data_IF_625109627885
#
_entry.id   IF_625109627885
#
_cell.length_a   1.000
_cell.length_b   1.000
_cell.length_c   1.000
_cell.angle_alpha   90.00
_cell.angle_beta   90.00
_cell.angle_gamma   90.00
#
_symmetry.space_group_name_H-M   'P 1'
#
loop_
_entity.id
_entity.type
_entity.pdbx_description
1 polymer ?
#
# COMPACT_ATOMS: atom_id res chain seq x y z
N UNK A 1 -4.14 2.59 12.53
CA UNK A 1 -3.59 3.56 11.45
C UNK A 1 -5.10 4.58 11.61
N UNK A 2 -4.86 5.94 11.64
CA UNK A 2 -5.46 7.10 11.83
C UNK A 2 -6.37 7.06 11.06
N UNK A 3 -7.81 7.79 10.86
CA UNK A 3 -8.42 7.98 9.67
C UNK A 3 -8.04 9.15 8.93
N UNK A 4 -7.03 9.67 8.95
CA UNK A 4 -6.62 10.74 8.22
C UNK A 4 -5.37 9.87 7.16
N UNK A 5 -4.89 9.12 7.34
CA UNK A 5 -4.22 7.73 6.95
C UNK A 5 -5.03 6.47 6.11
N UNK A 6 -6.20 6.51 6.53
CA UNK A 6 -7.15 5.35 5.46
C UNK A 6 -7.49 6.34 4.74
N UNK A 7 -7.90 8.10 4.70
CA UNK A 7 -8.41 8.91 3.86
C UNK A 7 -7.28 8.88 2.62
N UNK A 8 -5.94 9.30 3.39
CA UNK A 8 -4.51 9.05 2.14
C UNK A 8 -4.30 7.72 1.45
N UNK A 9 -4.54 6.55 1.76
CA UNK A 9 -4.98 5.56 1.20
C UNK A 9 -5.79 5.23 -0.09
N UNK A 10 -7.52 5.80 0.18
CA UNK A 10 -8.15 6.04 -0.33
C UNK A 10 -7.75 6.37 -1.67
N UNK A 11 -7.07 7.95 -2.03
CA UNK A 11 -6.45 8.62 -2.78
C UNK A 11 -6.10 7.97 -3.97
N UNK A 12 -5.47 6.72 -3.76
CA UNK A 12 -4.52 5.64 -3.86
C UNK A 12 -3.08 6.26 -4.83
N UNK A 13 -2.64 7.49 -4.17
CA UNK A 13 -1.13 8.16 -4.42
C UNK A 13 -0.43 6.95 -4.26
N UNK A 14 -0.39 6.09 -3.46
CA UNK A 14 1.03 5.37 -3.06
C UNK A 14 0.14 4.25 -2.69
N UNK A 15 0.95 2.68 -3.36
CA UNK A 15 0.64 1.43 -2.60
C UNK A 15 1.91 0.69 -2.57
N UNK A 16 1.90 -0.33 -2.21
CA UNK A 16 2.86 -1.55 -1.80
C UNK A 16 2.42 -2.99 -2.88
N UNK A 17 2.12 -3.01 -4.11
CA UNK A 17 1.85 -4.04 -4.79
C UNK A 17 2.50 -5.58 -4.29
N UNK A 18 3.70 -5.61 -3.64
CA UNK A 18 4.43 -6.89 -2.90
C UNK A 18 5.63 -7.06 -4.00
N UNK A 19 5.70 -6.49 -4.85
CA UNK A 19 6.78 -7.59 -5.96
C UNK A 19 7.99 -6.84 -5.47
N UNK A 20 9.00 -7.46 -6.29
CA UNK A 20 10.59 -6.87 -5.96
C UNK A 20 10.90 -6.31 -6.85
N UNK A 21 11.98 -5.14 -7.34
CA UNK A 21 13.39 -5.86 -8.13
C UNK A 21 14.30 -6.48 -8.50
N UNK A 22 15.22 -5.83 -9.20
CA UNK A 22 15.92 -7.26 -9.27
C UNK A 22 17.36 -7.70 -8.75
N UNK A 23 17.46 -6.63 -7.68
CA UNK A 23 18.34 -6.55 -6.88
C UNK A 23 17.82 -6.88 -4.96
N UNK A 24 16.31 -7.17 -5.25
CA UNK A 24 15.06 -7.98 -4.06
C UNK A 24 14.84 -6.98 -3.54
N UNK A 25 14.93 -5.77 -3.99
CA UNK A 25 14.32 -4.16 -2.95
C UNK A 25 12.75 -4.23 -3.58
N UNK A 26 12.06 -4.05 -2.47
CA UNK A 26 10.19 -3.62 -2.39
C UNK A 26 10.28 -2.26 -3.41
N UNK A 27 9.11 -2.69 -4.21
CA UNK A 27 8.65 -1.74 -5.09
C UNK A 27 7.63 -0.99 -4.39
N UNK A 28 7.82 0.31 -4.71
CA UNK A 28 6.41 1.06 -4.36
C UNK A 28 5.88 1.69 -5.56
N UNK A 29 4.64 1.64 -5.89
CA UNK A 29 4.00 2.88 -6.54
C UNK A 29 3.57 3.99 -6.84
N UNK A 30 4.26 4.96 -6.70
CA UNK A 30 3.10 6.26 -6.71
C UNK A 30 2.70 6.76 -7.64
N UNK A 31 1.17 6.70 -7.93
CA UNK A 31 0.77 7.20 -9.21
C UNK A 31 0.09 8.96 -8.73
N UNK A 32 0.93 9.70 -9.85
CA UNK A 32 0.33 11.44 -9.82
C UNK A 32 -0.26 11.24 -10.76
N UNK A 33 -1.68 12.17 -9.91
CA UNK A 33 -2.62 12.54 -10.80
C UNK A 33 -2.83 14.10 -10.71
N UNK A 34 -3.40 14.84 -11.74
CA UNK A 34 -3.92 16.59 -11.27
C UNK A 34 -2.21 17.09 -10.76
N UNK A 35 -1.11 16.98 -10.95
CA UNK A 35 0.18 17.48 -10.79
C UNK A 35 0.54 17.60 -9.07
N UNK A 36 0.20 16.61 -8.15
CA UNK A 36 0.46 16.90 -6.42
C UNK A 36 -0.20 17.84 -6.37
N UNK A 37 -1.34 18.42 -6.53
CA UNK A 37 -1.68 19.62 -5.67
C UNK A 37 -1.35 19.31 -4.73
N UNK A 38 -1.67 20.34 -3.08
CA UNK A 38 -1.53 20.88 -1.80
C UNK A 38 -1.81 19.64 -0.95
N UNK A 39 -3.10 19.43 -1.38
CA UNK A 39 -3.98 18.10 -0.57
C UNK A 39 -3.27 16.60 -1.24
N UNK A 40 -2.53 16.58 -2.28
CA UNK A 40 -2.39 15.19 -2.84
C UNK A 40 -1.01 15.14 -2.41
N UNK A 41 -0.13 16.26 -2.07
CA UNK A 41 1.11 16.39 -1.10
C UNK A 41 1.23 15.57 -0.20
N UNK A 42 0.08 16.30 0.76
CA UNK A 42 -0.69 15.75 2.43
C UNK A 42 -0.67 14.09 2.33
N UNK A 43 -1.88 13.71 1.33
CA UNK A 43 -1.99 12.76 1.22
C UNK A 43 -0.95 11.05 0.60
N UNK A 44 0.43 11.79 -0.30
CA UNK A 44 1.28 11.61 -0.42
C UNK A 44 2.07 11.05 0.59
N UNK A 45 2.61 11.94 1.70
CA UNK A 45 2.84 11.79 2.88
C UNK A 45 2.59 11.01 3.79
N UNK A 46 1.97 11.04 3.76
CA UNK A 46 0.96 10.32 5.32
C UNK A 46 0.80 8.91 5.01
N UNK A 47 0.42 8.75 3.92
CA UNK A 47 0.32 6.99 3.28
C UNK A 47 2.19 6.13 3.24
N UNK A 48 2.99 7.33 2.29
CA UNK A 48 4.26 7.06 2.87
C UNK A 48 4.93 6.71 3.86
N UNK A 49 4.48 7.63 4.92
CA UNK A 49 4.88 7.47 6.41
C UNK A 49 4.46 6.00 7.15
N UNK A 50 2.78 6.14 6.99
CA UNK A 50 2.48 5.18 7.37
C UNK A 50 3.00 3.57 6.58
N UNK A 51 3.09 3.34 5.24
CA UNK A 51 3.74 2.47 4.62
C UNK A 51 4.96 1.70 4.94
N UNK A 52 6.09 2.68 5.36
CA UNK A 52 7.48 2.66 5.65
C UNK A 52 7.56 2.14 7.08
N UNK A 53 6.74 2.65 8.13
CA UNK A 53 6.53 2.36 9.51
C UNK A 53 5.78 0.75 9.64
N UNK A 54 5.11 0.22 8.36
CA UNK A 54 4.88 -1.64 8.20
C UNK A 54 5.90 -2.25 7.48
N UNK A 55 7.00 -1.48 7.43
CA UNK A 55 8.18 -2.48 7.08
C UNK A 55 9.06 -2.42 7.98
N UNK A 56 10.22 -3.60 7.65
CA UNK A 56 10.92 -4.18 8.69
C UNK A 56 12.44 -3.47 8.66
N UNK A 57 13.56 -3.23 9.66
CA UNK A 57 14.47 -2.05 9.38
C UNK A 57 15.07 -2.79 8.45
N UNK A 58 15.07 -4.37 8.39
CA UNK A 58 15.73 -5.04 6.92
C UNK A 58 15.64 -4.81 5.99
N UNK A 59 14.03 -4.85 5.37
CA UNK A 59 13.84 -4.27 4.25
C UNK A 59 14.55 -2.83 4.08
N UNK A 60 14.39 -1.25 4.64
CA UNK A 60 14.47 -0.45 4.86
C UNK A 60 16.13 0.03 4.56
N UNK A 61 16.90 -0.80 5.22
CA UNK A 61 18.40 -0.71 5.04
C UNK A 61 18.76 -1.36 3.81
N UNK A 62 18.02 -2.42 2.88
CA UNK A 62 18.42 -3.14 1.71
C UNK A 62 17.91 -2.06 1.03
N UNK A 63 17.05 -1.04 1.14
CA UNK A 63 16.57 0.06 0.49
C UNK A 63 15.61 -0.09 -0.49
N UNK A 64 14.63 0.83 -1.38
CA UNK A 64 13.79 0.40 -1.93
C UNK A 64 13.56 0.93 -3.21
N UNK A 65 12.72 0.39 -4.24
CA UNK A 65 12.66 1.11 -5.71
C UNK A 65 11.30 1.72 -5.57
N UNK A 66 11.17 3.28 -6.33
CA UNK A 66 9.95 3.90 -6.36
C UNK A 66 9.54 3.80 -7.68
N UNK A 67 8.53 3.12 -8.47
CA UNK A 67 8.31 3.37 -9.75
C UNK A 67 7.13 4.73 -9.66
N UNK A 68 7.41 6.08 -10.28
CA UNK A 68 6.17 7.18 -10.23
C UNK A 68 5.76 6.78 -11.96
N UNK A 69 3.80 5.94 -11.71
CA UNK A 69 3.50 6.26 -12.80
C UNK A 69 3.09 7.32 -13.02
N UNK A 70 3.25 8.35 -13.87
CA UNK A 70 3.43 9.46 -14.98
C UNK A 70 2.13 9.36 -16.52
N UNK A 71 1.97 8.35 -16.75
CA UNK A 71 1.51 7.66 -17.87
C UNK A 71 -0.03 8.66 -18.15
N UNK A 72 -1.17 9.31 -17.44
CA UNK A 72 -1.90 9.94 -17.61
C UNK A 72 -1.73 11.74 -17.14
N UNK A 73 -0.63 11.95 -16.85
CA UNK A 73 -0.42 13.40 -16.40
C UNK A 73 0.24 13.92 -17.49
N UNK A 74 -0.65 15.38 -18.19
CA UNK A 74 -0.02 15.64 -19.24
C UNK A 74 0.67 16.80 -18.85
N UNK A 75 1.23 16.84 -17.79
CA UNK A 75 1.95 17.75 -17.42
C UNK A 75 3.19 17.24 -17.48
N UNK A 76 4.15 18.43 -17.82
CA UNK A 76 5.74 17.77 -17.38
C UNK A 76 6.36 17.78 -15.74
N UNK A 77 5.77 16.29 -15.35
CA UNK A 77 6.41 16.17 -13.83
C UNK A 77 7.98 16.92 -13.65
N UNK A 78 7.70 17.90 -13.26
CA UNK A 78 8.86 18.72 -12.66
C UNK A 78 9.94 18.41 -11.88
N UNK A 79 11.13 18.85 -12.04
CA UNK A 79 12.25 18.13 -11.15
C UNK A 79 11.83 18.63 -9.13
N UNK A 80 11.22 19.23 -9.30
CA UNK A 80 10.30 19.40 -8.05
C UNK A 80 9.56 18.14 -7.50
N UNK A 81 8.92 17.46 -8.51
CA UNK A 81 7.85 16.50 -7.83
C UNK A 81 8.79 15.21 -7.40
N UNK A 82 10.04 15.16 -8.21
CA UNK A 82 11.00 14.46 -8.32
C UNK A 82 11.61 14.85 -7.07
N UNK A 83 12.45 15.86 -6.68
CA UNK A 83 12.72 15.94 -5.26
C UNK A 83 11.90 16.07 -4.48
N UNK A 84 10.61 16.30 -4.22
CA UNK A 84 9.56 16.01 -3.06
C UNK A 84 9.32 14.41 -3.17
N UNK A 85 9.11 13.54 -3.85
CA UNK A 85 9.13 12.15 -3.71
C UNK A 85 10.91 11.97 -2.91
N UNK A 86 11.84 11.83 -3.50
CA UNK A 86 13.17 11.85 -2.95
C UNK A 86 13.09 12.24 -1.65
N UNK A 87 12.73 13.70 -1.31
CA UNK A 87 12.34 13.85 0.47
C UNK A 87 11.71 13.05 1.11
N UNK A 88 10.26 12.53 0.93
CA UNK A 88 9.64 11.64 1.38
C UNK A 88 10.47 10.57 1.92
N UNK A 89 11.44 10.29 1.43
CA UNK A 89 12.68 8.52 1.55
C UNK A 89 14.08 9.04 2.12
N UNK A 90 14.14 10.39 2.39
CA UNK A 90 15.26 11.05 3.14
C UNK A 90 15.87 9.39 3.75
N UNK A 91 17.16 9.44 3.81
CA UNK A 91 17.65 8.14 4.70
C UNK A 91 17.48 7.04 3.88
N UNK A 92 16.86 6.73 3.22
CA UNK A 92 16.76 5.42 2.68
C UNK A 92 17.58 5.36 1.72
N UNK A 93 18.63 4.05 0.93
CA UNK A 93 18.87 3.92 -0.34
C UNK A 93 17.98 3.90 -0.95
N UNK A 94 17.47 4.92 -1.82
CA UNK A 94 16.19 4.54 -2.96
C UNK A 94 16.46 4.62 -4.82
N UNK A 95 16.07 3.68 -5.53
CA UNK A 95 15.79 4.00 -6.91
C UNK A 95 14.84 4.30 -7.17
N UNK A 96 14.50 6.12 -7.99
CA UNK A 96 13.29 6.45 -8.59
C UNK A 96 13.59 5.95 -9.95
N UNK A 97 12.06 5.78 -10.91
CA UNK A 97 11.88 5.38 -12.00
C UNK A 97 10.42 6.29 -12.46
N UNK A 98 11.01 6.88 -13.16
CA UNK A 98 9.55 7.67 -13.97
C UNK A 98 9.09 7.35 -15.19
N UNK A 99 8.05 6.82 -14.85
CA UNK A 99 7.34 6.05 -16.39
C UNK A 99 6.03 7.51 -16.89
N UNK A 100 6.90 7.44 -18.23
CA UNK A 100 6.27 8.67 -19.24
C UNK A 100 5.12 8.23 -20.54
N UNK A 101 4.40 7.96 -20.42
CA UNK A 101 3.32 8.05 -21.81
C UNK A 101 4.42 7.90 -22.94
N UNK A 102 4.38 7.14 -24.10
CA UNK A 102 5.11 6.73 -25.05
C UNK A 102 5.29 7.89 -25.91
N UNK A 103 3.93 8.62 -26.15
CA UNK A 103 4.15 9.79 -26.84
C UNK A 103 5.05 11.30 -26.64
N UNK A 104 5.58 10.87 -25.31
CA UNK A 104 6.34 11.81 -24.38
C UNK A 104 7.59 11.68 -25.73
N UNK A 105 8.03 10.52 -25.52
CA UNK A 105 9.32 10.14 -26.38
C UNK A 105 9.71 10.57 -28.10
N UNK A 106 8.43 10.01 -28.54
CA UNK A 106 7.95 10.51 -29.70
C UNK A 106 8.72 12.15 -30.24
N UNK A 107 8.70 12.75 -28.98
CA UNK A 107 8.36 14.24 -29.25
C UNK A 107 9.73 14.81 -28.61
N UNK A 108 10.59 14.11 -27.72
CA UNK A 108 11.98 14.73 -27.36
C UNK A 108 12.72 13.74 -27.99
N UNK A 109 13.75 13.62 -28.85
CA UNK A 109 14.90 12.51 -28.78
C UNK A 109 15.96 13.06 -27.85
N UNK A 110 15.33 12.53 -26.41
CA UNK A 110 16.08 12.15 -25.23
C UNK A 110 16.21 11.02 -25.51
N UNK A 111 17.84 10.36 -25.43
CA UNK A 111 18.43 9.63 -24.97
C UNK A 111 17.71 9.16 -23.38
N UNK A 112 17.44 7.78 -23.34
CA UNK A 112 16.99 7.19 -21.56
C UNK A 112 18.42 7.29 -20.99
N UNK A 113 18.88 8.95 -20.70
CA UNK A 113 20.32 8.56 -19.95
C UNK A 113 19.62 7.96 -18.36
N UNK A 114 20.75 7.49 -18.37
CA UNK A 114 21.09 6.78 -17.09
C UNK A 114 22.00 8.15 -16.29
N UNK A 115 20.91 8.76 -15.64
CA UNK A 115 21.43 9.53 -14.21
C UNK A 115 22.47 9.28 -13.92
N UNK A 116 23.86 9.80 -13.68
CA UNK A 116 25.08 9.30 -12.95
C UNK A 116 25.02 9.82 -11.77
N UNK A 117 23.83 10.37 -10.92
CA UNK A 117 23.90 11.02 -10.19
C UNK A 117 23.01 10.55 -8.98
N UNK A 118 23.48 10.45 -7.94
CA UNK A 118 22.20 9.52 -6.90
C UNK A 118 20.83 10.51 -6.64
N UNK A 119 20.37 11.21 -6.93
CA UNK A 119 19.60 12.43 -7.09
C UNK A 119 18.39 12.35 -8.08
N UNK A 120 18.74 11.83 -9.18
CA UNK A 120 18.54 12.18 -10.60
C UNK A 120 17.28 11.02 -11.05
N UNK A 121 16.10 10.93 -11.61
CA UNK A 121 14.84 9.86 -11.42
C UNK A 121 15.77 9.28 -12.60
N UNK A 122 15.63 7.72 -12.74
CA UNK A 122 15.50 7.16 -14.34
C UNK A 122 14.12 7.41 -14.94
N UNK A 123 14.30 8.31 -16.35
CA UNK A 123 13.04 8.69 -16.99
C UNK A 123 12.87 7.25 -18.16
N UNK A 124 11.90 6.53 -18.00
CA UNK A 124 11.12 5.56 -19.20
C UNK A 124 10.41 5.28 -19.85
N UNK A 125 10.09 4.79 -20.65
CA UNK A 125 8.68 4.23 -21.05
C UNK A 125 8.05 3.16 -20.46
N UNK A 126 7.20 2.40 -20.38
CA UNK A 126 6.52 1.19 -20.02
C UNK A 126 6.52 0.32 -20.62
N UNK A 127 7.08 -0.06 -22.11
CA UNK A 127 7.95 -0.70 -22.68
C UNK A 127 9.13 -1.31 -22.36
N UNK A 128 10.15 0.07 -21.32
CA UNK A 128 11.39 -0.11 -20.74
C UNK A 128 11.43 -0.38 -19.43
N UNK A 129 10.30 -0.76 -18.92
CA UNK A 129 10.50 -1.52 -17.49
C UNK A 129 10.84 -2.89 -17.18
N UNK A 130 10.51 -3.51 -18.60
CA UNK A 130 10.77 -5.02 -18.40
C UNK A 130 11.96 -5.62 -18.73
N UNK A 131 12.67 -4.34 -18.50
CA UNK A 131 14.66 -4.32 -18.81
C UNK A 131 15.39 -4.11 -17.31
N UNK A 132 14.37 -3.65 -16.21
CA UNK A 132 14.24 -3.40 -14.99
C UNK A 132 13.92 -4.34 -14.01
N UNK A 133 13.01 -4.67 -14.34
CA UNK A 133 11.93 -5.18 -13.67
C UNK A 133 11.55 -6.87 -14.67
N UNK A 134 11.46 -7.60 -13.60
CA UNK A 134 10.45 -9.26 -13.78
C UNK A 134 9.32 -8.59 -13.94
N UNK A 135 8.55 -9.25 -14.96
CA UNK A 135 6.78 -9.16 -15.25
C UNK A 135 6.01 -9.49 -14.45
N UNK A 136 6.45 -10.67 -13.70
CA UNK A 136 6.39 -11.20 -12.38
C UNK A 136 5.99 -10.43 -11.35
N UNK A 137 6.52 -9.39 -11.46
CA UNK A 137 6.46 -8.35 -10.02
C UNK A 137 6.14 -7.36 -9.90
N UNK A 138 6.03 -6.84 -11.36
CA UNK A 138 4.88 -5.31 -11.78
C UNK A 138 3.59 -5.73 -12.15
N UNK A 139 2.56 -4.79 -11.40
CA UNK A 139 1.09 -4.74 -11.59
C UNK A 139 0.88 -4.61 -13.40
N UNK A 140 -0.16 -5.19 -13.91
CA UNK A 140 -0.32 -5.04 -15.21
C UNK A 140 -0.54 -3.42 -15.86
N UNK A 141 -0.87 -2.52 -15.24
CA UNK A 141 -1.01 -0.97 -15.78
C UNK A 141 0.24 -0.40 -15.82
N UNK A 142 1.16 -1.52 -15.26
CA UNK A 142 3.27 -0.98 -15.79
C UNK A 142 3.82 -2.27 -16.76
N UNK A 143 3.00 -3.07 -16.95
CA UNK A 143 3.10 -4.06 -18.36
C UNK A 143 3.89 -5.31 -17.35
N UNK A 144 3.32 -5.81 -16.51
CA UNK A 144 3.66 -7.02 -15.55
C UNK A 144 2.31 -8.05 -15.50
N UNK A 145 2.80 -8.69 -15.05
CA UNK A 145 1.32 -9.97 -14.63
C UNK A 145 1.02 -10.21 -13.63
N UNK A 146 2.09 -9.18 -12.28
CA UNK A 146 1.13 -9.08 -11.06
C UNK A 146 -0.10 -9.08 -10.56
N UNK A 147 -1.10 -9.86 -10.60
CA UNK A 147 -2.69 -9.45 -10.24
C UNK A 147 -2.52 -8.83 -8.83
N UNK A 148 -2.73 -7.30 -8.69
CA UNK A 148 -2.77 -6.46 -7.61
C UNK A 148 -4.03 -6.26 -7.35
N UNK A 149 -4.69 -6.24 -6.36
CA UNK A 149 -6.34 -5.50 -6.18
C UNK A 149 -5.78 -4.92 -4.83
N UNK A 150 -6.09 -3.32 -5.59
CA UNK A 150 -5.94 -2.26 -4.79
C UNK A 150 -7.05 -2.14 -3.68
N UNK A 151 -7.84 -2.58 -3.73
CA UNK A 151 -9.48 -2.57 -2.71
C UNK A 151 -9.22 -3.45 -1.99
N UNK A 152 -9.12 -5.05 -2.45
CA UNK A 152 -8.57 -6.04 -1.49
C UNK A 152 -6.80 -5.88 -0.35
N UNK A 153 -6.21 -5.20 -1.17
CA UNK A 153 -5.21 -4.78 -0.37
C UNK A 153 -5.85 -3.69 0.86
N UNK A 154 -6.83 -2.36 0.59
CA UNK A 154 -6.64 -1.93 1.23
C UNK A 154 -7.55 -2.16 2.38
N UNK A 155 -8.58 -2.95 2.30
CA UNK A 155 -9.49 -3.78 3.30
C UNK A 155 -8.45 -4.61 4.39
N UNK A 156 -7.38 -5.03 3.74
CA UNK A 156 -6.38 -6.18 4.51
C UNK A 156 -5.51 -5.36 5.53
N UNK A 157 -5.17 -3.76 5.37
CA UNK A 157 -4.82 -3.15 6.15
C UNK A 157 -5.90 -2.14 6.97
N UNK A 158 -6.74 -2.06 6.34
CA UNK A 158 -8.08 -1.55 7.61
C UNK A 158 -8.59 -2.96 8.39
N UNK A 159 -8.52 -4.02 8.23
CA UNK A 159 -8.37 -5.55 8.51
C UNK A 159 -7.79 -5.57 10.17
N UNK A 160 -6.45 -4.89 9.67
CA UNK A 160 -5.19 -5.33 10.55
C UNK A 160 -4.77 -3.89 11.91
N UNK A 161 -5.74 -2.87 11.62
CA UNK A 161 -6.16 -1.78 12.13
C UNK A 161 -7.17 -1.91 13.02
N UNK A 162 -8.10 -3.01 13.06
CA UNK A 162 -9.54 -3.39 13.58
C UNK A 162 -9.33 -4.58 14.38
N UNK A 163 -8.44 -5.03 14.13
CA UNK A 163 -7.82 -6.69 14.89
C UNK A 163 -6.92 -5.80 16.16
N UNK A 164 -5.97 -4.95 15.06
CA UNK A 164 -5.09 -4.66 16.91
C UNK A 164 -6.07 -3.35 17.74
N UNK A 165 -6.68 -2.95 17.22
CA UNK A 165 -7.43 -2.21 17.85
C UNK A 165 -8.77 -3.10 18.93
N UNK A 166 -9.29 -4.08 18.57
CA UNK A 166 -10.10 -5.07 19.06
C UNK A 166 -8.82 -5.51 20.44
N UNK A 167 -7.82 -6.19 20.04
CA UNK A 167 -6.95 -6.69 20.63
C UNK A 167 -6.71 -5.88 21.68
N UNK A 168 -6.05 -4.58 21.81
CA UNK A 168 -5.91 -3.48 22.48
C UNK A 168 -6.97 -3.18 23.96
N UNK A 169 -8.00 -3.18 22.96
CA UNK A 169 -9.75 -3.28 24.02
C UNK A 169 -9.88 -4.44 24.77
N UNK A 170 -9.48 -5.21 24.22
CA UNK A 170 -9.29 -7.07 25.16
C UNK A 170 -8.30 -6.48 26.12
N UNK A 171 -7.30 -6.36 26.34
CA UNK A 171 -6.19 -6.19 27.18
C UNK A 171 -7.00 -5.44 28.38
N UNK A 172 -7.05 -4.07 27.61
CA UNK A 172 -7.65 -3.08 28.50
C UNK A 172 -8.83 -3.59 29.14
N UNK A 173 -9.78 -4.28 28.75
CA UNK A 173 -10.71 -5.04 29.47
C UNK A 173 -10.12 -6.39 30.75
N UNK A 174 -9.04 -6.58 30.04
CA UNK A 174 -8.60 -7.81 30.76
C UNK A 174 -8.13 -6.89 31.89
N UNK A 175 -7.13 -6.37 31.95
CA UNK A 175 -6.86 -5.29 33.04
C UNK A 175 -7.61 -4.81 34.10
N UNK A 176 -8.84 -4.01 33.87
CA UNK A 176 -9.43 -3.73 34.38
C UNK A 176 -10.37 -4.85 35.20
N UNK A 177 -10.55 -5.98 35.05
CA UNK A 177 -10.83 -7.20 35.35
C UNK A 177 -10.53 -7.65 36.40
N UNK A 178 -8.70 -7.59 36.04
CA UNK A 178 -8.22 -7.83 37.45
C UNK A 178 -7.77 -6.55 38.46
N UNK A 179 -7.65 -5.78 38.12
CA UNK A 179 -7.86 -4.47 38.91
C UNK A 179 -9.24 -4.68 40.05
N UNK A 180 -10.16 -5.07 39.83
CA UNK A 180 -11.27 -5.09 40.57
C UNK A 180 -11.32 -6.21 41.27
N UNK A 181 -10.29 -6.95 41.36
CA UNK A 181 -10.45 -8.43 42.85
C UNK A 181 -10.18 -7.12 43.94
N UNK A 182 -9.76 -6.28 44.39
CA UNK A 182 -9.27 -5.83 45.53
C UNK A 182 -10.94 -4.85 46.47
N UNK A 183 -10.95 -5.59 47.35
CA UNK A 183 -12.38 -5.09 47.67
C UNK A 183 -12.62 -3.65 48.19
N UNK A 184 -13.63 -3.67 46.68
CA UNK A 184 -14.64 -2.20 46.33
C UNK A 184 -16.11 -1.71 47.22
N UNK A 185 -15.76 -0.85 47.91
CA UNK A 185 -17.15 -0.74 48.32
C UNK A 185 -18.23 -0.38 47.87
N UNK A 186 -20.03 -0.66 48.22
CA UNK A 186 -20.81 -1.05 46.92
C UNK A 186 -21.17 0.55 46.17
N UNK A 187 -20.84 1.17 46.17
CA UNK A 187 -21.39 2.27 45.51
C UNK A 187 -19.72 2.34 44.60
N UNK A 188 -19.24 1.94 44.88
CA UNK A 188 -17.78 2.04 43.98
C UNK A 188 -17.43 0.90 42.36
N UNK A 189 -17.95 -0.10 43.57
CA UNK A 189 -18.56 -1.54 42.94
C UNK A 189 -19.41 -1.70 41.71
N UNK A 190 -20.48 -1.02 41.65
CA UNK A 190 -21.60 -0.38 40.91
C UNK A 190 -20.71 0.31 39.35
N UNK A 191 -20.38 1.13 40.06
CA UNK A 191 -19.33 2.07 38.96
C UNK A 191 -18.68 1.80 38.11
N UNK A 192 -17.71 0.78 38.88
CA UNK A 192 -16.92 -0.30 38.19
C UNK A 192 -17.33 -1.15 36.80
N UNK A 193 -18.69 -1.68 37.92
CA UNK A 193 -18.96 -2.66 36.82
C UNK A 193 -19.96 -2.52 35.67
N UNK A 194 -20.27 -0.68 35.76
CA UNK A 194 -20.94 0.06 34.61
C UNK A 194 -19.97 0.05 33.70
N UNK A 195 -18.94 0.44 34.07
CA UNK A 195 -17.63 0.65 33.32
C UNK A 195 -17.34 -0.45 32.53
N UNK A 196 -16.98 -1.77 33.48
CA UNK A 196 -16.68 -2.79 32.75
C UNK A 196 -17.66 -3.91 31.59
N UNK A 197 -19.13 -3.17 31.77
CA UNK A 197 -20.03 -3.33 31.18
C UNK A 197 -19.66 -2.76 29.97
N UNK A 198 -19.89 -1.24 29.90
CA UNK A 198 -19.51 -0.78 29.09
C UNK A 198 -18.72 -0.62 27.84
N UNK A 199 -17.11 -1.26 28.63
CA UNK A 199 -15.72 -1.52 27.81
C UNK A 199 -16.39 -2.96 27.46
N UNK A 200 -17.32 -3.96 27.68
CA UNK A 200 -17.37 -5.50 27.11
C UNK A 200 -18.53 -5.03 26.03
N UNK A 201 -19.18 -4.18 25.87
CA UNK A 201 -19.94 -4.01 25.17
C UNK A 201 -19.29 -3.16 23.61
N UNK A 202 -18.26 -2.45 24.34
CA UNK A 202 -17.26 -2.13 22.89
C UNK A 202 -16.35 -2.71 22.28
N UNK A 203 -15.86 -3.89 23.25
CA UNK A 203 -14.95 -5.18 22.52
C UNK A 203 -15.89 -6.07 21.53
N UNK A 204 -17.09 -6.34 22.30
CA UNK A 204 -18.18 -7.16 21.09
C UNK A 204 -18.29 -6.67 20.14
N UNK A 205 -18.90 -5.22 20.00
CA UNK A 205 -18.79 -4.66 18.71
C UNK A 205 -18.06 -4.41 17.89
N UNK A 206 -16.48 -4.38 18.38
CA UNK A 206 -15.27 -4.38 18.05
C UNK A 206 -15.08 -5.93 17.20
N UNK A 207 -15.17 -6.85 18.09
CA UNK A 207 -14.73 -8.06 17.51
C UNK A 207 -16.00 -8.56 15.89
N UNK A 208 -17.31 -8.12 16.37
CA UNK A 208 -18.18 -8.72 15.26
C UNK A 208 -17.84 -7.86 14.15
N UNK A 209 -17.14 -6.41 14.22
CA UNK A 209 -16.68 -5.80 12.94
C UNK A 209 -15.25 -6.28 12.54
N UNK A 210 -14.43 -6.71 12.76
CA UNK A 210 -13.34 -7.59 12.75
C UNK A 210 -13.78 -8.69 12.10
N UNK A 211 -14.67 -9.24 12.65
CA UNK A 211 -15.03 -10.70 11.84
C UNK A 211 -15.70 -10.69 10.53
N UNK A 212 -16.79 -9.51 10.72
CA UNK A 212 -17.53 -9.25 8.93
C UNK A 212 -16.27 -8.51 7.92
N UNK A 213 -15.11 -7.91 8.76
CA UNK A 213 -14.14 -7.91 7.63
C UNK A 213 -13.33 -9.00 6.99
N UNK A 214 -13.01 -9.64 8.12
CA UNK A 214 -12.50 -11.07 7.81
C UNK A 214 -13.16 -12.25 7.07
N UNK A 215 -14.61 -12.18 6.96
CA UNK A 215 -15.66 -12.90 5.90
C UNK A 215 -15.51 -12.64 4.87
N UNK A 216 -15.44 -10.35 4.48
CA UNK A 216 -15.69 -10.46 3.30
C UNK A 216 -14.30 -10.47 2.72
N UNK A 217 -13.06 -10.22 3.40
CA UNK A 217 -11.49 -10.32 2.65
C UNK A 217 -11.37 -11.81 2.02
N UNK A 218 -11.71 -12.63 3.06
CA UNK A 218 -12.19 -14.19 2.52
C UNK A 218 -12.87 -14.69 0.73
N UNK A 219 -14.26 -13.69 1.02
CA UNK A 219 -14.92 -13.89 -0.08
C UNK A 219 -14.02 -13.56 -0.78
N UNK A 220 -13.48 -12.27 -1.16
CA UNK A 220 -13.06 -11.69 -2.43
C UNK A 220 -11.69 -12.41 -2.75
N UNK A 221 -10.86 -13.01 -1.75
CA UNK A 221 -10.28 -13.90 -2.42
C UNK A 221 -10.41 -15.35 -3.11
N UNK A 222 -11.69 -15.66 -2.97
CA UNK A 222 -12.08 -16.99 -3.11
C UNK A 222 -12.89 -16.36 -4.83
N UNK A 223 -13.40 -15.36 -4.66
CA UNK A 223 -13.54 -14.76 -6.39
C UNK A 223 -12.34 -14.41 -6.92
N UNK A 224 -11.51 -14.14 -6.50
CA UNK A 224 -10.20 -13.83 -7.24
C UNK A 224 -9.80 -14.77 -7.40
N UNK A 225 -9.37 -15.92 -6.73
CA UNK A 225 -9.14 -17.39 -7.26
C UNK A 225 -9.89 -18.01 -8.42
N UNK A 226 -11.14 -17.95 -8.09
CA UNK A 226 -11.72 -18.21 -9.28
C UNK A 226 -11.64 -17.53 -10.73
N UNK A 227 -11.44 -16.58 -10.76
CA UNK A 227 -11.29 -15.46 -12.26
C UNK A 227 -10.05 -15.91 -12.62
N UNK A 228 -8.83 -16.19 -11.33
CA UNK A 228 -7.65 -16.57 -12.12
C UNK A 228 -7.26 -17.92 -12.55
N UNK A 229 -8.25 -18.83 -12.06
CA UNK A 229 -8.29 -20.51 -12.60
C UNK A 229 -9.22 -20.03 -14.14
N UNK A 230 -9.56 -19.96 -13.89
CA UNK A 230 -10.82 -19.50 -15.72
C UNK A 230 -9.71 -18.71 -16.45
N UNK A 231 -9.37 -17.61 -16.10
CA UNK A 231 -8.27 -17.21 -16.95
C UNK A 231 -6.95 -18.10 -17.37
N UNK A 232 -6.69 -18.73 -16.65
CA UNK A 232 -5.67 -19.73 -16.80
C UNK A 232 -6.22 -20.62 -17.86
N UNK A 233 -7.47 -21.63 -17.80
CA UNK A 233 -8.12 -22.37 -18.60
C UNK A 233 -8.28 -21.89 -19.65
N UNK A 234 -8.56 -20.09 -19.71
CA UNK A 234 -8.46 -19.57 -21.53
C UNK A 234 -7.50 -19.39 -22.06
N UNK A 235 -6.15 -19.03 -21.16
CA UNK A 235 -4.69 -19.24 -21.83
C UNK A 235 -4.58 -20.14 -22.67
N UNK A 236 -4.65 -21.43 -21.92
CA UNK A 236 -4.56 -22.77 -22.71
C UNK A 236 -4.91 -23.04 -23.62
N UNK A 237 -6.35 -22.85 -23.90
CA UNK A 237 -7.12 -22.72 -25.08
C UNK A 237 -6.88 -21.75 -26.01
N UNK A 238 -5.79 -20.36 -26.18
CA UNK A 238 -6.24 -19.48 -27.30
C UNK A 238 -4.32 -19.45 -27.32
N UNK A 239 -3.46 -20.23 -26.89
CA UNK A 239 -2.27 -20.30 -27.87
C UNK A 239 -2.66 -21.13 -29.15
N UNK A 240 -2.16 -20.40 -30.17
CA UNK A 240 -1.75 -20.66 -31.48
C UNK A 240 -0.81 -21.52 -31.55
N UNK A 241 -1.18 -23.25 -32.01
CA UNK A 241 0.35 -23.78 -32.25
C UNK A 241 1.06 -23.02 -33.62
N UNK A 242 2.30 -22.31 -32.99
CA UNK A 242 3.13 -21.90 -33.77
C UNK A 242 4.46 -23.36 -34.22
N UNK A 243 4.09 -23.71 -34.97
CA UNK A 243 4.82 -24.70 -35.58
C UNK A 243 5.14 -23.96 -36.94
#
# INVERSE_FOLDING_TARGET
MEEDVLNALQTRTVYLPGGFDRNGKVIFIVNIVNDLQSWQRKCLELSVTYLKRSLSDLILQKGLTIIVDAQKDTARISRQHARFIYGLFRGLNITLYLVKSEGFWEKHVETCTKSYTKEEPIILSKARLTKFFDMHNLPEELGGSLQFNYDLWLQQHEFEKCYNNTLTAMENLQLLLQSNKSTLRPTEADAELKKCAQVQATVHNSIEATMDLDKEIKRQQKYQQIIDAFRHEHHQYLSPALT
#
